data_IF_767661578068
#
_entry.id   IF_767661578068
#
_cell.length_a   1.000
_cell.length_b   1.000
_cell.length_c   1.000
_cell.angle_alpha   90.00
_cell.angle_beta   90.00
_cell.angle_gamma   90.00
#
_symmetry.space_group_name_H-M   'P 1'
#
loop_
_entity.id
_entity.type
_entity.pdbx_description
1 polymer ?
#
# COMPACT_ATOMS: atom_id res chain seq x y z
N UNK A 1 -13.75 -26.74 52.83
CA UNK A 1 -14.26 -26.98 51.39
C UNK A 1 -13.65 -26.17 50.58
N UNK A 2 -12.66 -27.00 49.86
CA UNK A 2 -12.19 -26.43 48.35
C UNK A 2 -13.22 -26.71 47.17
N UNK A 3 -13.75 -25.58 46.72
CA UNK A 3 -14.88 -25.76 45.29
C UNK A 3 -13.64 -25.64 44.20
N UNK A 4 -13.79 -27.13 43.32
CA UNK A 4 -13.50 -26.73 41.72
C UNK A 4 -13.48 -25.67 40.61
N UNK A 5 -12.77 -25.25 40.22
CA UNK A 5 -12.82 -23.85 39.32
C UNK A 5 -14.06 -24.99 38.22
N UNK A 6 -15.63 -24.11 37.96
CA UNK A 6 -16.41 -24.71 36.92
C UNK A 6 -15.79 -25.07 35.61
N UNK A 7 -15.92 -26.69 35.42
CA UNK A 7 -15.69 -26.75 33.90
C UNK A 7 -15.91 -25.97 32.75
N UNK A 8 -16.97 -24.69 32.64
CA UNK A 8 -17.52 -24.22 31.69
C UNK A 8 -16.65 -23.46 30.16
N UNK A 9 -16.08 -23.53 30.38
CA UNK A 9 -14.60 -23.14 29.47
C UNK A 9 -13.76 -24.47 28.81
N UNK A 10 -14.49 -25.57 29.00
CA UNK A 10 -12.69 -26.58 29.18
C UNK A 10 -13.00 -27.48 27.71
N UNK A 11 -14.45 -27.26 26.92
CA UNK A 11 -14.36 -28.37 25.76
C UNK A 11 -14.86 -28.64 24.47
N UNK A 12 -14.90 -27.23 24.05
CA UNK A 12 -15.68 -26.94 22.30
C UNK A 12 -14.75 -26.31 21.98
N UNK A 13 -13.54 -25.74 21.57
CA UNK A 13 -13.21 -24.62 20.72
C UNK A 13 -13.92 -24.98 19.25
N UNK A 14 -14.37 -23.90 18.69
CA UNK A 14 -14.62 -24.20 16.99
C UNK A 14 -13.48 -22.48 16.59
N UNK A 15 -12.33 -22.52 17.02
CA UNK A 15 -11.89 -21.54 16.48
C UNK A 15 -11.28 -22.40 15.24
N UNK A 16 -10.98 -21.24 14.22
CA UNK A 16 -10.03 -21.76 13.03
C UNK A 16 -8.69 -22.46 13.23
N UNK A 17 -8.11 -24.08 12.91
CA UNK A 17 -7.43 -24.39 12.57
C UNK A 17 -5.80 -23.53 12.19
N UNK A 18 -5.02 -23.24 13.29
CA UNK A 18 -3.60 -22.45 12.77
C UNK A 18 -2.55 -23.70 12.58
N UNK A 19 -1.22 -23.16 11.81
CA UNK A 19 -0.57 -23.94 11.31
C UNK A 19 0.22 -25.13 12.45
N UNK A 20 0.36 -24.91 13.26
CA UNK A 20 0.64 -25.59 14.26
C UNK A 20 -0.12 -27.10 14.87
N UNK A 21 -1.68 -26.92 14.77
CA UNK A 21 -2.47 -27.58 15.01
C UNK A 21 -2.79 -28.36 13.99
N UNK A 22 -3.43 -29.55 14.05
CA UNK A 22 -3.49 -31.12 13.20
C UNK A 22 -2.46 -32.24 13.08
N UNK A 23 -2.61 -33.17 12.44
CA UNK A 23 -1.31 -34.17 11.82
C UNK A 23 -0.32 -33.48 10.97
N UNK A 24 0.84 -34.22 10.76
CA UNK A 24 1.65 -34.47 10.01
C UNK A 24 1.06 -34.79 8.10
N UNK A 25 -0.34 -34.26 7.87
CA UNK A 25 -1.00 -34.09 6.36
C UNK A 25 -1.42 -32.82 6.48
N UNK A 26 -1.83 -32.54 7.99
CA UNK A 26 -2.28 -30.79 7.49
C UNK A 26 -1.57 -29.44 7.34
N UNK A 27 -1.46 -28.89 6.32
CA UNK A 27 -0.79 -27.89 5.83
C UNK A 27 -1.79 -26.78 5.47
N UNK A 28 -1.39 -25.63 6.88
CA UNK A 28 -2.11 -24.21 5.97
C UNK A 28 -0.99 -23.27 6.17
N UNK A 29 -1.01 -22.65 4.64
CA UNK A 29 -0.19 -21.82 4.61
C UNK A 29 -0.59 -20.57 6.04
N UNK A 30 0.74 -19.63 5.57
CA UNK A 30 0.50 -18.65 6.28
C UNK A 30 0.12 -17.29 5.55
N UNK A 31 -0.20 -16.89 4.21
CA UNK A 31 -1.00 -16.28 3.47
C UNK A 31 0.61 -15.44 3.35
N UNK A 32 1.99 -15.82 2.82
CA UNK A 32 2.95 -14.95 2.58
C UNK A 32 3.44 -14.18 1.66
N UNK A 33 2.62 -13.40 1.93
CA UNK A 33 2.56 -11.94 2.07
C UNK A 33 0.99 -11.44 1.01
N UNK A 34 -0.47 -11.17 1.71
CA UNK A 34 -1.33 -10.37 1.01
C UNK A 34 -1.25 -9.09 0.84
N UNK A 35 -1.17 -8.66 -0.64
CA UNK A 35 -1.20 -7.12 -0.85
C UNK A 35 0.05 -6.71 -2.04
N UNK A 36 1.00 -7.75 -2.34
CA UNK A 36 2.17 -7.24 -3.07
C UNK A 36 2.16 -8.34 -4.23
N UNK A 37 0.86 -8.82 -4.24
CA UNK A 37 0.92 -9.32 -5.70
C UNK A 37 1.14 -10.80 -5.33
N UNK A 38 0.88 -12.01 -6.31
CA UNK A 38 0.58 -13.08 -6.18
C UNK A 38 1.42 -14.20 -5.84
N UNK A 39 0.49 -15.00 -4.77
CA UNK A 39 0.79 -15.60 -3.33
C UNK A 39 2.09 -16.70 -4.03
N UNK A 40 1.87 -17.34 -5.05
CA UNK A 40 2.30 -18.39 -5.78
C UNK A 40 3.84 -18.13 -6.42
N UNK A 41 4.80 -17.87 -5.98
CA UNK A 41 6.49 -17.51 -6.45
C UNK A 41 6.48 -18.73 -7.39
N UNK A 42 5.83 -19.57 -7.82
CA UNK A 42 6.64 -21.11 -8.30
C UNK A 42 5.76 -21.53 -8.52
N UNK A 43 5.62 -23.60 -8.67
CA UNK A 43 4.45 -24.77 -9.37
C UNK A 43 5.16 -25.55 -8.63
N UNK A 44 3.90 -26.12 -8.09
CA UNK A 44 4.95 -27.91 -7.91
C UNK A 44 5.34 -28.30 -9.12
N UNK A 45 5.90 -29.37 -9.11
CA UNK A 45 6.64 -30.64 -10.31
C UNK A 45 5.48 -31.65 -9.81
N UNK A 46 5.36 -31.99 -11.33
CA UNK A 46 3.90 -33.84 -11.37
C UNK A 46 5.29 -34.41 -11.21
N UNK A 47 6.53 -35.35 -11.43
CA UNK A 47 6.97 -36.64 -11.27
C UNK A 47 8.39 -36.35 -11.26
N UNK A 48 8.77 -34.77 -10.43
CA UNK A 48 10.43 -34.82 -10.73
C UNK A 48 10.95 -34.93 -9.51
N UNK A 49 12.20 -35.29 -9.22
CA UNK A 49 13.30 -35.13 -7.81
C UNK A 49 12.84 -33.47 -7.54
N UNK A 50 12.54 -32.58 -8.38
CA UNK A 50 12.60 -31.15 -7.81
C UNK A 50 11.06 -30.81 -7.48
N UNK A 51 10.95 -30.83 -6.00
CA UNK A 51 9.13 -30.72 -5.25
C UNK A 51 8.68 -29.46 -5.97
N UNK A 52 9.43 -28.09 -6.07
CA UNK A 52 8.65 -26.89 -6.44
C UNK A 52 9.51 -26.45 -7.52
N UNK A 53 9.63 -25.75 -8.29
CA UNK A 53 9.98 -24.89 -9.48
C UNK A 53 9.83 -23.59 -9.11
N UNK A 54 10.90 -22.45 -8.78
CA UNK A 54 10.83 -21.13 -8.73
C UNK A 54 10.69 -20.55 -10.33
N UNK A 55 9.99 -19.69 -10.27
CA UNK A 55 9.54 -18.44 -11.50
C UNK A 55 10.30 -17.40 -11.19
N UNK A 56 10.85 -16.69 -11.58
CA UNK A 56 11.74 -15.45 -11.19
C UNK A 56 10.55 -14.33 -11.38
N UNK A 57 9.43 -14.66 -13.21
CA UNK A 57 8.98 -13.61 -13.36
C UNK A 57 7.47 -13.43 -12.26
N UNK A 58 7.25 -14.27 -11.07
CA UNK A 58 6.01 -14.35 -10.22
C UNK A 58 6.63 -13.91 -8.89
N UNK A 59 7.96 -13.81 -8.58
CA UNK A 59 8.84 -13.25 -7.91
C UNK A 59 9.11 -11.77 -7.44
N UNK A 60 8.50 -11.62 -6.39
CA UNK A 60 8.71 -10.40 -5.67
C UNK A 60 9.82 -9.44 -5.88
N UNK A 61 10.23 -8.66 -6.41
CA UNK A 61 10.90 -7.51 -6.60
C UNK A 61 10.79 -6.29 -5.95
N UNK A 62 11.74 -5.91 -4.60
CA UNK A 62 11.56 -4.07 -4.38
C UNK A 62 12.75 -3.69 -4.86
N UNK A 63 12.44 -2.56 -5.69
CA UNK A 63 13.14 -2.05 -6.22
C UNK A 63 13.55 -0.70 -5.55
N UNK A 64 14.78 0.15 -5.80
CA UNK A 64 15.18 1.01 -4.48
C UNK A 64 15.39 1.86 -5.35
N UNK A 65 14.56 3.19 -5.45
CA UNK A 65 15.49 4.01 -6.50
C UNK A 65 16.92 4.78 -6.11
N UNK A 66 17.81 4.95 -7.41
CA UNK A 66 18.63 5.23 -7.19
C UNK A 66 19.45 6.63 -6.62
N UNK A 67 20.33 7.21 -5.53
CA UNK A 67 20.40 7.84 -4.80
C UNK A 67 19.39 8.05 -3.70
N UNK A 68 18.78 7.46 -3.34
CA UNK A 68 17.47 7.35 -2.31
C UNK A 68 18.23 7.50 -0.85
N UNK A 69 19.84 7.36 -0.39
CA UNK A 69 20.22 7.30 0.56
C UNK A 69 21.04 8.77 0.48
N UNK A 70 21.04 9.69 -0.40
CA UNK A 70 21.69 11.02 -1.06
C UNK A 70 20.23 12.08 -0.34
N UNK A 71 19.24 11.51 -0.58
CA UNK A 71 18.21 12.68 -0.65
C UNK A 71 17.78 13.36 0.99
N UNK A 72 17.41 14.42 0.85
CA UNK A 72 17.60 15.39 1.78
C UNK A 72 15.79 14.92 2.38
N UNK A 73 15.57 14.04 1.97
CA UNK A 73 13.96 13.79 1.86
C UNK A 73 13.95 12.76 3.23
N UNK A 74 13.27 13.24 4.08
CA UNK A 74 13.08 12.33 5.43
C UNK A 74 11.35 12.18 5.83
N UNK A 75 11.15 11.02 6.49
CA UNK A 75 10.05 10.49 6.65
C UNK A 75 9.19 11.07 7.49
N UNK A 76 9.66 12.67 8.50
CA UNK A 76 9.00 13.19 9.25
C UNK A 76 8.76 15.08 8.37
N UNK A 77 8.60 15.65 8.89
CA UNK A 77 8.37 17.08 8.71
C UNK A 77 8.90 18.01 9.82
N UNK A 78 9.75 19.21 10.49
CA UNK A 78 10.25 19.56 11.25
C UNK A 78 8.45 20.15 11.80
N UNK A 79 8.01 20.89 12.91
CA UNK A 79 7.39 21.15 13.25
C UNK A 79 6.99 22.43 13.02
N UNK A 80 7.86 23.09 12.92
CA UNK A 80 8.08 24.84 12.87
C UNK A 80 7.37 24.88 11.75
N UNK A 81 7.07 24.03 10.12
CA UNK A 81 6.96 24.29 9.40
C UNK A 81 5.16 24.63 9.31
N UNK A 82 4.61 25.79 8.88
CA UNK A 82 3.67 25.62 8.78
C UNK A 82 3.00 25.03 7.09
N UNK A 83 2.56 24.35 6.89
CA UNK A 83 1.80 24.41 5.65
C UNK A 83 0.65 24.93 5.13
N UNK A 84 0.82 25.63 3.70
CA UNK A 84 -0.35 26.66 3.22
C UNK A 84 -0.52 25.33 2.20
N UNK A 85 -1.67 24.86 2.13
CA UNK A 85 -2.52 23.93 1.25
C UNK A 85 -2.30 25.03 -0.50
N UNK A 86 -1.76 26.07 -1.08
CA UNK A 86 -1.90 26.95 -1.75
C UNK A 86 -0.42 27.04 -2.12
N UNK A 87 0.43 26.66 -1.11
CA UNK A 87 2.28 27.00 -1.44
C UNK A 87 2.31 25.49 -2.48
N UNK A 88 1.73 24.52 -3.02
CA UNK A 88 2.06 23.51 -3.89
C UNK A 88 3.00 24.31 -4.84
N UNK A 89 3.49 23.23 -5.31
CA UNK A 89 4.62 23.15 -6.79
C UNK A 89 3.30 23.46 -7.93
N UNK A 90 2.28 23.12 -7.72
CA UNK A 90 1.22 22.64 -8.92
C UNK A 90 0.42 23.71 -8.65
N UNK A 91 -0.39 23.89 -9.59
CA UNK A 91 -1.77 25.22 -9.58
C UNK A 91 -2.85 24.25 -8.96
N UNK A 92 -3.87 25.03 -8.61
CA UNK A 92 -5.00 24.76 -7.82
C UNK A 92 -5.52 24.56 -9.42
N UNK A 93 -6.93 23.73 -9.67
CA UNK A 93 -7.27 23.25 -10.24
C UNK A 93 -8.57 24.64 -10.39
N UNK A 94 -9.09 24.87 -12.00
CA UNK A 94 -9.77 26.07 -11.76
C UNK A 94 -11.51 25.51 -11.61
N UNK A 95 -11.39 24.28 -12.02
CA UNK A 95 -12.78 23.79 -11.65
C UNK A 95 -13.26 23.56 -9.94
N UNK A 96 -12.32 24.09 -9.04
CA UNK A 96 -12.68 24.44 -7.72
C UNK A 96 -13.37 25.38 -7.82
N UNK A 97 -14.22 25.32 -7.68
CA UNK A 97 -15.14 26.61 -6.68
C UNK A 97 -14.22 27.03 -5.49
N UNK A 98 -14.81 28.95 -5.58
CA UNK A 98 -14.16 29.63 -4.71
C UNK A 98 -14.41 29.36 -3.31
N UNK A 99 -15.25 28.52 -2.94
CA UNK A 99 -15.67 28.10 -1.55
C UNK A 99 -14.29 28.09 -0.75
N UNK A 100 -13.89 28.89 -0.40
CA UNK A 100 -12.86 29.02 0.81
C UNK A 100 -13.17 28.14 2.04
N UNK A 101 -14.00 27.79 2.42
CA UNK A 101 -14.43 26.48 3.04
C UNK A 101 -14.60 24.93 2.61
N UNK A 102 -14.06 24.97 1.61
CA UNK A 102 -14.68 23.46 1.05
C UNK A 102 -13.52 22.41 1.84
N UNK A 103 -13.91 21.19 2.37
CA UNK A 103 -13.06 20.65 3.46
C UNK A 103 -12.21 19.89 2.70
N UNK A 104 -12.35 19.39 1.46
CA UNK A 104 -11.64 19.26 0.50
C UNK A 104 -9.84 20.56 0.12
N UNK A 105 -9.47 20.53 1.20
CA UNK A 105 -8.10 21.13 1.29
C UNK A 105 -7.64 21.05 -0.02
N UNK A 106 -7.36 19.84 -0.55
CA UNK A 106 -6.53 19.50 -1.49
C UNK A 106 -6.57 20.28 -3.11
N UNK A 107 -5.45 20.55 -4.10
CA UNK A 107 -5.41 20.93 -5.07
C UNK A 107 -6.45 20.42 -6.00
N UNK A 108 -7.22 19.52 -6.00
CA UNK A 108 -8.38 18.78 -6.93
C UNK A 108 -9.55 19.78 -6.61
N UNK A 109 -10.23 19.72 -8.14
CA UNK A 109 -11.39 20.08 -7.69
C UNK A 109 -12.56 18.99 -7.70
N UNK A 110 -13.92 18.97 -7.61
CA UNK A 110 -14.71 18.45 -6.86
C UNK A 110 -14.57 16.72 -8.28
N UNK A 111 -14.17 16.81 -9.34
CA UNK A 111 -13.99 15.65 -10.08
C UNK A 111 -12.42 14.92 -9.74
N UNK A 112 -11.66 15.96 -9.23
CA UNK A 112 -10.73 14.97 -8.82
C UNK A 112 -9.52 14.85 -10.21
N UNK A 113 -8.78 14.08 -10.35
CA UNK A 113 -7.65 14.02 -11.44
C UNK A 113 -8.68 13.60 -13.39
N UNK A 114 -8.87 15.08 -12.93
CA UNK A 114 -9.69 15.27 -14.75
C UNK A 114 -8.48 15.37 -15.57
N UNK A 115 -9.18 15.40 -17.32
CA UNK A 115 -8.07 15.62 -17.88
C UNK A 115 -8.53 17.32 -17.93
N UNK A 116 -9.21 17.92 -17.88
CA UNK A 116 -9.40 19.46 -17.97
C UNK A 116 -7.96 20.06 -16.75
N UNK A 117 -7.48 19.26 -15.91
CA UNK A 117 -6.96 19.12 -14.97
C UNK A 117 -5.45 19.26 -15.25
N UNK A 118 -5.28 18.30 -16.46
CA UNK A 118 -4.17 17.79 -16.73
C UNK A 118 -3.55 19.03 -17.93
N UNK A 119 -5.02 18.95 -18.38
CA UNK A 119 -5.15 20.24 -19.61
C UNK A 119 -3.99 21.84 -18.85
N UNK A 120 -4.52 22.14 -17.79
CA UNK A 120 -4.26 23.23 -16.96
C UNK A 120 -2.86 23.04 -16.92
N UNK A 121 -2.61 22.14 -16.28
CA UNK A 121 -1.05 21.59 -15.83
C UNK A 121 -0.07 21.65 -16.69
N UNK A 122 -0.62 21.18 -18.35
CA UNK A 122 0.32 21.17 -19.36
C UNK A 122 1.17 22.76 -19.36
N UNK A 123 -0.47 23.67 -19.55
CA UNK A 123 -0.08 25.14 -19.79
C UNK A 123 0.76 25.63 -18.45
N UNK A 124 0.25 25.36 -17.80
CA UNK A 124 0.84 25.90 -16.35
C UNK A 124 2.72 25.57 -16.53
N UNK A 125 3.10 23.96 -16.96
CA UNK A 125 4.39 23.80 -16.85
C UNK A 125 5.26 24.50 -18.02
N UNK A 126 4.39 24.62 -19.36
CA UNK A 126 5.04 25.46 -20.21
C UNK A 126 5.30 26.56 -20.17
N UNK A 127 4.54 27.63 -19.28
CA UNK A 127 4.56 29.02 -18.99
C UNK A 127 6.09 29.36 -17.73
N UNK A 128 5.92 27.80 -17.33
CA UNK A 128 7.42 27.75 -15.90
C UNK A 128 8.63 27.59 -17.02
N UNK A 129 8.82 27.02 -17.86
CA UNK A 129 9.85 26.83 -17.90
C UNK A 129 9.30 26.59 -20.34
N UNK A 130 9.76 27.87 -20.94
CA UNK A 130 9.05 28.01 -22.09
C UNK A 130 10.46 27.03 -22.78
N UNK A 131 10.19 25.76 -23.32
CA UNK A 131 10.78 25.08 -24.79
C UNK A 131 11.43 26.42 -26.00
N UNK A 132 12.95 26.34 -25.84
CA UNK A 132 13.54 27.14 -26.52
C UNK A 132 12.90 27.19 -28.36
#
# INVERSE_FOLDING_TARGET
>A
MFRPTSPVLSKASRLPMMSKQGNKNYYKGTGSMPGLGPKAQGRHGGRGKAPYILMPERMRTFVVPLGLNTTDMKPYVAKEVKLDTKDGLWPMAATKGKDQYSKRGGLYGAKGFDGEYYLQLAEFLQKQDPKP
#
